data_IF_567824116908
#
_entry.id   IF_567824116908
#
_cell.length_a   1.000
_cell.length_b   1.000
_cell.length_c   1.000
_cell.angle_alpha   90.00
_cell.angle_beta   90.00
_cell.angle_gamma   90.00
#
_symmetry.space_group_name_H-M   'P 1'
#
loop_
_entity.id
_entity.type
_entity.pdbx_description
1 polymer ?
#
# COMPACT_ATOMS: atom_id res chain seq x y z
N UNK A 1 9.50 3.45 11.71
CA UNK A 1 9.59 2.62 10.30
C UNK A 1 8.25 2.16 9.50
N UNK A 2 8.88 1.62 8.37
CA UNK A 2 7.45 2.02 7.47
C UNK A 2 6.60 0.31 7.42
N UNK A 3 5.41 0.38 7.82
CA UNK A 3 4.79 -0.67 7.95
C UNK A 3 3.37 -0.66 7.14
N UNK A 4 2.93 -1.89 6.23
CA UNK A 4 1.78 -1.74 6.00
C UNK A 4 0.96 -2.43 6.66
N UNK A 5 -0.07 -1.40 6.66
CA UNK A 5 -1.46 -2.53 7.18
C UNK A 5 -2.45 -3.05 6.36
N UNK A 6 -3.11 -3.95 6.68
CA UNK A 6 -4.04 -4.62 5.97
C UNK A 6 -5.06 -5.23 6.47
N UNK A 7 -6.25 -4.76 7.19
CA UNK A 7 -7.19 -4.88 7.90
C UNK A 7 -6.65 -4.69 9.33
N UNK A 8 -6.45 -5.71 10.33
CA UNK A 8 -6.32 -5.40 11.72
C UNK A 8 -4.62 -5.72 12.04
N UNK A 9 -4.12 -6.32 10.94
CA UNK A 9 -2.16 -6.44 10.85
C UNK A 9 -1.40 -5.97 10.74
N UNK A 10 -0.06 -5.73 10.98
CA UNK A 10 0.67 -4.51 10.40
C UNK A 10 1.88 -5.19 10.25
N UNK A 11 2.73 -5.47 9.05
CA UNK A 11 3.68 -5.56 8.46
C UNK A 11 4.51 -5.16 8.10
N UNK A 12 5.73 -5.26 8.45
CA UNK A 12 7.18 -4.28 8.17
C UNK A 12 7.37 -4.10 6.67
N UNK A 13 7.79 -3.34 6.04
CA UNK A 13 7.50 -3.52 4.65
C UNK A 13 8.29 -2.19 3.93
N UNK A 14 8.95 -2.19 2.51
CA UNK A 14 9.21 -0.93 2.01
C UNK A 14 8.10 -0.77 1.19
N UNK A 15 8.04 0.52 0.62
CA UNK A 15 7.15 0.53 -0.27
C UNK A 15 7.19 1.90 -1.34
N UNK A 16 7.73 1.84 -2.52
CA UNK A 16 7.60 2.42 -3.45
C UNK A 16 6.78 2.77 -4.76
N UNK A 17 6.41 3.96 -4.67
CA UNK A 17 5.54 4.20 -5.78
C UNK A 17 5.78 4.72 -6.99
N UNK A 18 5.03 4.72 -7.96
CA UNK A 18 5.46 5.34 -9.28
C UNK A 18 3.95 5.77 -9.84
N UNK A 19 4.13 7.61 -10.21
CA UNK A 19 3.26 8.31 -10.58
C UNK A 19 2.92 7.74 -11.83
N UNK A 20 3.57 6.97 -12.56
CA UNK A 20 2.78 6.63 -13.91
C UNK A 20 3.81 5.28 -14.45
N UNK A 21 2.86 4.29 -14.30
CA UNK A 21 4.04 3.20 -14.37
C UNK A 21 3.74 2.66 -16.01
N UNK A 22 4.57 2.64 -16.94
CA UNK A 22 4.35 2.64 -18.08
C UNK A 22 4.30 0.86 -18.46
N UNK A 23 4.81 0.16 -17.96
CA UNK A 23 4.84 -1.23 -17.76
C UNK A 23 3.58 -2.10 -17.54
N UNK A 24 2.54 -0.79 -16.95
CA UNK A 24 1.22 -1.17 -16.57
C UNK A 24 0.32 -0.11 -16.80
N UNK A 25 0.22 -0.11 -18.31
CA UNK A 25 -0.99 0.77 -19.07
C UNK A 25 -1.02 2.53 -18.57
N UNK A 26 0.83 3.12 -17.96
CA UNK A 26 0.59 4.40 -17.04
C UNK A 26 -0.11 4.27 -16.01
N UNK A 27 -0.98 3.36 -15.04
CA UNK A 27 -1.91 3.69 -13.77
C UNK A 27 -0.31 3.87 -13.09
N UNK A 28 -0.85 4.82 -12.16
CA UNK A 28 -0.44 4.68 -11.12
C UNK A 28 -0.17 3.61 -9.91
N UNK A 29 1.29 3.80 -9.23
CA UNK A 29 1.04 2.14 -8.43
C UNK A 29 2.01 1.81 -7.72
N UNK A 30 1.86 1.17 -6.91
CA UNK A 30 3.20 0.97 -5.59
C UNK A 30 3.02 -0.22 -5.35
N UNK A 31 4.67 -0.88 -5.64
CA UNK A 31 5.43 -1.86 -5.25
C UNK A 31 5.71 -2.03 -3.81
N UNK A 32 5.48 -2.93 -3.30
CA UNK A 32 5.25 -3.15 -1.36
C UNK A 32 5.95 -4.73 -1.54
N UNK A 33 6.86 -4.41 -0.93
CA UNK A 33 7.97 -5.62 -0.58
C UNK A 33 8.04 -5.71 0.92
N UNK A 34 7.76 -7.34 1.44
CA UNK A 34 7.47 -7.75 2.08
C UNK A 34 8.24 -9.06 2.93
N UNK A 35 8.86 -9.44 3.97
CA UNK A 35 9.42 -10.53 3.94
C UNK A 35 8.32 -11.78 4.91
N UNK A 36 7.77 -12.22 3.65
CA UNK A 36 6.98 -13.53 3.47
C UNK A 36 6.82 -14.68 2.54
N UNK A 37 6.03 -15.11 2.29
CA UNK A 37 5.85 -16.43 1.44
C UNK A 37 5.09 -15.77 0.12
N UNK A 38 5.41 -15.65 -0.94
CA UNK A 38 4.77 -15.21 -2.41
C UNK A 38 3.42 -15.66 -2.36
N UNK A 39 2.81 -16.94 -1.54
CA UNK A 39 1.40 -17.32 -1.50
C UNK A 39 0.61 -16.79 -0.90
N UNK A 40 0.74 -16.26 0.58
CA UNK A 40 0.87 -15.21 1.58
C UNK A 40 0.36 -14.30 1.17
N UNK A 41 1.30 -13.85 0.37
CA UNK A 41 1.69 -12.09 0.06
C UNK A 41 0.16 -12.11 -1.09
N UNK A 42 0.19 -12.64 -1.46
CA UNK A 42 -1.11 -13.01 -2.91
C UNK A 42 -2.34 -13.33 -2.22
N UNK A 43 -2.49 -14.10 -1.28
CA UNK A 43 -3.45 -13.87 -0.11
C UNK A 43 -4.21 -12.94 0.15
N UNK A 44 -3.19 -11.80 0.74
CA UNK A 44 -3.38 -10.56 1.36
C UNK A 44 -3.61 -9.56 0.86
N UNK A 45 -2.53 -9.55 -0.49
CA UNK A 45 -3.03 -8.40 -1.67
C UNK A 45 -4.26 -8.90 -2.38
N UNK A 46 -5.28 -9.13 -2.88
CA UNK A 46 -6.00 -9.16 -3.68
C UNK A 46 -6.86 -7.81 -4.64
N UNK A 47 -7.90 -7.80 -5.38
CA UNK A 47 -8.20 -7.13 -5.88
C UNK A 47 -9.43 -6.54 -4.96
N UNK A 48 -9.37 -5.36 -4.72
CA UNK A 48 -10.25 -4.11 -3.82
C UNK A 48 -10.01 -4.15 -2.29
N UNK A 49 -8.51 -4.93 -2.04
CA UNK A 49 -7.70 -5.26 -0.28
C UNK A 49 -7.67 -3.56 -0.29
N UNK A 50 -8.13 -2.82 0.84
CA UNK A 50 -8.14 -1.86 1.21
C UNK A 50 -6.89 -1.90 2.31
N UNK A 51 -5.76 -1.08 2.05
CA UNK A 51 -4.68 -1.49 2.88
C UNK A 51 -4.18 0.40 3.51
N UNK A 52 -2.97 0.52 4.14
CA UNK A 52 -2.96 1.88 4.51
C UNK A 52 -1.00 1.63 4.74
N UNK A 53 -0.78 3.00 4.88
CA UNK A 53 1.12 2.81 5.09
C UNK A 53 1.07 3.58 6.54
N UNK A 54 2.05 3.05 7.68
CA UNK A 54 1.50 3.67 8.90
C UNK A 54 3.52 3.61 8.79
N UNK A 55 3.94 4.79 9.46
CA UNK A 55 5.10 5.32 9.10
C UNK A 55 5.13 5.89 10.83
N UNK A 56 6.20 5.35 11.73
CA UNK A 56 6.78 5.83 12.95
C UNK A 56 6.93 7.08 12.59
N UNK A 57 7.12 7.77 13.98
CA UNK A 57 7.64 9.55 13.67
C UNK A 57 9.02 9.33 14.70
N UNK A 58 10.04 10.00 14.31
CA UNK A 58 11.10 9.94 15.34
C UNK A 58 10.63 10.92 16.69
N UNK A 59 11.26 10.24 17.77
CA UNK A 59 11.43 11.06 18.86
C UNK A 59 12.10 12.66 18.48
N UNK A 60 11.64 13.24 19.54
CA UNK A 60 12.11 15.00 19.56
C UNK A 60 11.80 15.25 20.81
N UNK A 61 13.01 16.23 21.72
CA UNK A 61 12.62 17.05 22.64
C UNK A 61 11.93 18.35 22.24
N UNK A 62 11.10 18.08 23.34
CA UNK A 62 10.20 19.55 23.51
C UNK A 62 11.10 20.61 23.51
N UNK A 63 10.39 21.69 22.91
CA UNK A 63 11.67 22.94 22.25
C UNK A 63 11.23 23.81 23.93
N UNK A 64 10.08 23.77 25.17
CA UNK A 64 10.14 24.17 26.05
C UNK A 64 9.99 23.75 27.23
N UNK A 65 10.08 22.46 27.36
CA UNK A 65 10.42 21.81 28.66
C UNK A 65 11.71 21.02 28.64
N UNK A 66 12.29 20.09 27.20
CA UNK A 66 13.61 19.14 27.52
C UNK A 66 13.02 18.25 27.22
N UNK A 67 11.75 17.72 27.38
CA UNK A 67 11.09 16.48 27.64
C UNK A 67 11.17 15.64 26.08
N UNK A 68 11.33 13.91 26.37
CA UNK A 68 11.29 13.63 25.00
C UNK A 68 9.99 13.30 24.75
N UNK A 69 9.37 13.84 23.73
CA UNK A 69 8.05 14.04 23.03
C UNK A 69 8.20 12.34 21.88
N UNK A 70 7.63 11.60 21.82
CA UNK A 70 7.20 10.33 21.08
C UNK A 70 5.95 10.76 20.71
N UNK A 71 5.82 11.12 19.06
CA UNK A 71 4.60 11.49 18.43
C UNK A 71 3.83 9.66 17.71
N UNK A 72 2.42 10.20 18.15
CA UNK A 72 1.87 8.83 17.54
C UNK A 72 2.17 8.72 15.80
N UNK A 73 1.92 7.22 15.39
CA UNK A 73 2.55 6.90 14.00
C UNK A 73 1.55 7.55 12.49
N UNK A 74 2.01 8.40 11.89
CA UNK A 74 1.17 8.78 10.77
C UNK A 74 0.64 7.44 10.12
N UNK A 75 -0.81 7.87 9.64
CA UNK A 75 -1.27 6.57 8.66
C UNK A 75 -1.67 7.22 7.21
N UNK A 76 -1.56 6.38 6.34
CA UNK A 76 -2.00 7.36 5.09
C UNK A 76 -2.67 6.02 4.24
N UNK A 77 -3.62 6.53 4.31
CA UNK A 77 -4.78 5.87 3.16
C UNK A 77 -4.32 5.67 1.57
N UNK A 78 -4.54 4.12 1.79
CA UNK A 78 -4.14 4.01 0.13
C UNK A 78 -4.94 2.67 -0.39
N UNK A 79 -6.42 2.81 0.36
CA UNK A 79 -7.22 2.09 -0.49
C UNK A 79 -7.93 2.36 -1.56
N UNK A 80 -7.56 3.40 -2.76
CA UNK A 80 -7.83 3.47 -3.88
C UNK A 80 -6.74 2.94 -4.96
N UNK A 81 -5.52 2.29 -4.37
CA UNK A 81 -4.69 1.27 -5.00
C UNK A 81 -5.26 -0.37 -4.25
N UNK A 82 -6.16 -0.59 -5.61
CA UNK A 82 -7.09 -1.69 -5.16
C UNK A 82 -6.69 -2.57 -6.14
N UNK A 83 -6.15 -2.30 -7.14
CA UNK A 83 -5.90 -3.38 -8.13
C UNK A 83 -4.72 -3.72 -8.40
N UNK A 84 -4.85 -5.55 -7.83
CA UNK A 84 -4.12 -6.59 -7.47
C UNK A 84 -3.10 -6.47 -9.21
N UNK A 85 -1.23 -6.36 -9.28
CA UNK A 85 -0.54 -6.32 -9.75
C UNK A 85 0.41 -7.87 -9.84
N UNK A 86 1.23 -7.72 -10.35
CA UNK A 86 2.26 -9.36 -10.63
C UNK A 86 2.66 -9.04 -8.90
N UNK A 87 3.17 -10.34 -8.41
CA UNK A 87 3.80 -10.71 -7.13
C UNK A 87 5.19 -11.30 -7.67
N UNK A 88 6.37 -10.60 -7.01
CA UNK A 88 7.50 -11.14 -7.41
C UNK A 88 8.29 -11.82 -6.54
N UNK A 89 8.06 -13.41 -6.12
CA UNK A 89 9.11 -13.92 -5.27
C UNK A 89 10.55 -13.71 -5.66
N UNK A 90 11.57 -13.35 -4.51
CA UNK A 90 13.13 -12.62 -4.14
C UNK A 90 13.79 -14.06 -3.61
N UNK A 91 14.48 -14.50 -4.02
CA UNK A 91 15.06 -15.40 -3.38
C UNK A 91 15.94 -15.34 -2.07
N UNK A 92 15.97 -13.90 -1.73
CA UNK A 92 16.65 -13.38 -0.35
C UNK A 92 15.30 -13.33 0.81
N UNK A 93 14.08 -14.08 0.65
CA UNK A 93 13.10 -14.65 1.67
C UNK A 93 12.16 -13.15 1.69
N UNK A 94 12.00 -12.00 0.54
CA UNK A 94 11.04 -11.07 0.49
C UNK A 94 10.28 -11.54 -1.14
N UNK A 95 9.29 -10.84 -0.70
CA UNK A 95 8.17 -10.70 -1.79
C UNK A 95 7.49 -9.42 -2.28
N UNK A 96 7.89 -8.92 -3.40
CA UNK A 96 7.44 -7.50 -3.77
C UNK A 96 5.61 -7.92 -4.87
N UNK A 97 4.78 -7.34 -4.03
CA UNK A 97 3.41 -7.22 -4.71
C UNK A 97 3.21 -5.69 -5.55
N UNK A 98 2.68 -5.61 -6.31
CA UNK A 98 2.27 -4.46 -7.52
C UNK A 98 0.97 -3.98 -6.98
N UNK A 99 0.38 -3.39 -6.36
CA UNK A 99 -0.88 -2.47 -6.13
C UNK A 99 -1.07 -1.12 -7.23
N UNK A 100 -2.42 -0.79 -7.77
CA UNK A 100 -2.74 0.31 -8.92
C UNK A 100 -3.72 0.48 -8.60
N UNK A 101 -4.00 1.87 -8.91
CA UNK A 101 -5.27 2.64 -8.90
C UNK A 101 -6.15 2.14 -10.24
N UNK A 102 -7.43 2.32 -10.36
CA UNK A 102 -7.89 1.91 -11.69
C UNK A 102 -7.39 3.14 -12.31
N UNK A 103 -7.40 2.96 -13.68
CA UNK A 103 -7.28 4.19 -14.84
C UNK A 103 -8.52 5.03 -14.61
N UNK A 104 -8.12 6.16 -15.25
CA UNK A 104 -9.24 6.85 -15.21
C UNK A 104 -10.59 6.72 -16.58
N UNK A 105 -10.45 5.57 -17.50
CA UNK A 105 -11.03 5.03 -18.10
C UNK A 105 -12.26 3.91 -17.35
N UNK A 106 -11.24 3.11 -16.61
CA UNK A 106 -11.69 2.03 -15.72
C UNK A 106 -12.95 2.44 -14.57
N UNK A 107 -12.60 3.55 -14.11
CA UNK A 107 -13.04 4.41 -13.22
C UNK A 107 -13.92 4.81 -13.97
N UNK A 108 -14.08 5.45 -15.28
CA UNK A 108 -15.52 6.01 -16.09
C UNK A 108 -16.48 4.08 -16.25
N UNK A 109 -15.94 3.78 -16.55
CA UNK A 109 -16.55 2.13 -16.74
C UNK A 109 -17.17 1.33 -15.58
N UNK A 110 -16.65 1.71 -14.68
CA UNK A 110 -17.14 1.33 -13.76
C UNK A 110 -18.44 2.35 -13.10
N UNK A 111 -18.71 3.88 -13.20
CA UNK A 111 -19.88 4.16 -13.37
C UNK A 111 -20.54 4.21 -14.11
N UNK A 112 -20.23 3.80 -15.35
CA UNK A 112 -21.21 4.00 -16.24
C UNK A 112 -22.30 2.11 -15.99
N UNK A 113 -21.48 1.45 -15.83
CA UNK A 113 -21.71 0.04 -15.94
C UNK A 113 -21.62 -0.96 -14.41
N UNK A 114 -21.18 -0.32 -13.31
CA UNK A 114 -20.95 -1.02 -12.11
C UNK A 114 -22.12 -0.15 -11.34
N UNK A 115 -23.15 0.84 -11.82
CA UNK A 115 -24.54 0.87 -11.24
C UNK A 115 -25.83 0.29 -11.42
N UNK A 116 -25.55 -0.99 -10.82
CA UNK A 116 -27.22 -1.48 -10.43
C UNK A 116 -26.85 -2.94 -9.52
N UNK A 117 -26.56 -2.58 -8.23
CA UNK A 117 -27.04 -3.61 -7.54
C UNK A 117 -28.03 -3.12 -6.02
N UNK A 118 -28.80 -2.54 -6.12
CA UNK A 118 -29.76 -2.55 -5.38
C UNK A 118 -30.80 -3.50 -4.64
#
# INVERSE_FOLDING_TARGET
MVQVKIGQQLYPAAVRGTVRDGDWDGRESKAITLAMAAADAAALFSDNTAWSIRVDQPSYPDPDTGETVTPDPAEFDNSDFCVAGDVTDHRDGTVTVKMGKLTALEETLLMIYGGEEE
#
